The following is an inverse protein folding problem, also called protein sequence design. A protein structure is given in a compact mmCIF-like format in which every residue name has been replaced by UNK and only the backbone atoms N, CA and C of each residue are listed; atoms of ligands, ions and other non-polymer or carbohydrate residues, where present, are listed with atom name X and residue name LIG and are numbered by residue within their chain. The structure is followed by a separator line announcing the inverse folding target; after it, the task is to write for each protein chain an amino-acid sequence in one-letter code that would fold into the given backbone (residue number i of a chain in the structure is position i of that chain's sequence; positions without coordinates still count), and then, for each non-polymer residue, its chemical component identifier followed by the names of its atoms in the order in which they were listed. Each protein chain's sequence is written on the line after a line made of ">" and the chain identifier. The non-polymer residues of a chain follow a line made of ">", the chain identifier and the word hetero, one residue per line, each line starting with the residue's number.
data_IF_963278987177
#
_entry.id   IF_963278987177
#
_cell.length_a   1.000
_cell.length_b   1.000
_cell.length_c   1.000
_cell.angle_alpha   90.00
_cell.angle_beta   90.00
_cell.angle_gamma   90.00
#
_symmetry.space_group_name_H-M   'P 1'
#
loop_
_entity.id
_entity.type
_entity.pdbx_description
1 polymer ?
#
# COMPACT_ATOMS: atom_id res chain seq x y z
N UNK A 1 -41.83 -6.86 21.94
CA UNK A 1 -41.25 -6.33 20.75
C UNK A 1 -42.18 -5.65 20.42
N UNK A 2 -41.22 -3.84 19.67
CA UNK A 2 -40.54 -4.07 18.49
C UNK A 2 -39.35 -3.58 18.72
N UNK A 3 -37.69 -4.48 18.42
CA UNK A 3 -36.60 -4.01 18.06
C UNK A 3 -36.51 -3.21 16.95
N UNK A 4 -36.31 -1.72 17.70
CA UNK A 4 -36.01 -0.99 16.18
C UNK A 4 -34.50 0.17 17.17
N UNK A 5 -33.76 -0.98 16.60
CA UNK A 5 -32.11 0.21 16.32
C UNK A 5 -32.79 1.37 15.07
N UNK A 6 -33.37 2.44 15.45
CA UNK A 6 -33.00 3.21 14.31
C UNK A 6 -31.54 3.77 14.11
N UNK A 7 -30.91 3.33 12.83
CA UNK A 7 -29.51 3.59 13.27
C UNK A 7 -29.74 5.15 12.59
N UNK A 8 -28.92 5.33 13.61
CA UNK A 8 -28.75 7.18 13.41
C UNK A 8 -27.98 7.16 11.99
N UNK A 9 -28.68 8.02 10.98
CA UNK A 9 -28.23 8.75 9.70
C UNK A 9 -26.74 8.99 9.33
N UNK A 10 -26.10 9.50 10.96
CA UNK A 10 -25.38 10.13 10.30
C UNK A 10 -24.17 9.62 11.05
N UNK A 11 -24.19 8.17 12.17
CA UNK A 11 -23.36 7.44 12.18
C UNK A 11 -22.88 6.63 10.84
N UNK A 12 -24.30 6.14 10.25
CA UNK A 12 -24.32 5.52 9.01
C UNK A 12 -23.46 5.77 7.52
N UNK A 13 -23.73 7.29 7.62
CA UNK A 13 -22.41 7.96 6.76
C UNK A 13 -21.32 8.02 7.16
N UNK A 14 -20.95 8.31 8.31
CA UNK A 14 -19.94 8.58 8.96
C UNK A 14 -19.19 7.07 8.50
N UNK A 15 -19.32 5.92 8.93
CA UNK A 15 -19.34 4.36 8.99
C UNK A 15 -18.85 4.47 7.03
N UNK A 16 -19.91 4.83 6.28
CA UNK A 16 -19.49 5.27 4.85
C UNK A 16 -18.75 5.86 4.52
N UNK A 17 -18.19 6.37 4.89
CA UNK A 17 -16.84 7.70 4.46
C UNK A 17 -15.76 6.77 5.43
N UNK A 18 -15.78 6.22 6.29
CA UNK A 18 -14.60 5.82 6.64
C UNK A 18 -14.47 4.29 5.95
N UNK A 19 -15.36 3.73 5.49
CA UNK A 19 -15.11 2.62 4.57
C UNK A 19 -14.21 2.88 2.86
N UNK A 20 -15.09 4.10 2.30
CA UNK A 20 -14.77 4.58 1.40
C UNK A 20 -13.32 5.16 0.95
N UNK A 21 -12.91 5.78 2.71
CA UNK A 21 -10.69 6.35 2.90
C UNK A 21 -10.06 5.00 2.70
N UNK A 22 -10.66 3.53 3.53
CA UNK A 22 -9.58 2.88 3.58
C UNK A 22 -9.66 2.26 2.21
N UNK A 23 -11.11 1.95 1.66
CA UNK A 23 -10.52 1.75 0.07
C UNK A 23 -9.85 2.38 -1.00
N UNK A 24 -9.82 3.67 -0.54
CA UNK A 24 -9.11 4.60 -1.63
C UNK A 24 -7.15 4.36 -0.98
N UNK A 25 -7.50 4.11 0.44
CA UNK A 25 -5.65 4.10 0.73
C UNK A 25 -5.25 2.53 0.24
N UNK A 26 -5.81 1.71 0.06
CA UNK A 26 -5.75 0.55 -0.31
C UNK A 26 -5.80 0.25 -2.07
N UNK A 27 -6.04 1.39 -2.77
CA UNK A 27 -6.13 1.74 -4.17
C UNK A 27 -4.49 2.20 -4.67
N UNK A 28 -4.31 3.13 -3.41
CA UNK A 28 -3.10 4.19 -3.67
C UNK A 28 -1.93 3.16 -3.40
N UNK A 29 -1.76 2.07 -2.21
CA UNK A 29 -0.91 1.15 -2.38
C UNK A 29 -0.73 0.15 -3.29
N UNK A 30 -2.09 0.04 -3.50
CA UNK A 30 -1.51 -0.94 -4.98
C UNK A 30 -1.33 -0.37 -6.42
N UNK A 31 -1.39 1.22 -6.57
CA UNK A 31 -1.09 1.56 -7.59
C UNK A 31 0.66 2.20 -7.38
N UNK A 32 1.07 2.32 -6.14
CA UNK A 32 2.48 2.42 -5.60
C UNK A 32 3.52 1.13 -5.71
N UNK A 33 2.63 -0.32 -6.02
CA UNK A 33 3.19 -1.00 -6.13
C UNK A 33 3.42 -1.76 -7.75
N UNK A 34 2.25 -1.57 -8.01
CA UNK A 34 2.03 -1.67 -9.55
C UNK A 34 3.26 -0.73 -10.46
N UNK A 35 3.35 0.42 -10.23
CA UNK A 35 4.13 1.35 -10.80
C UNK A 35 5.38 0.98 -10.94
N UNK A 36 5.89 0.62 -9.51
CA UNK A 36 7.19 0.27 -9.46
C UNK A 36 7.76 -1.52 -10.04
N UNK A 37 6.75 -2.15 -9.85
CA UNK A 37 6.67 -3.15 -10.68
C UNK A 37 6.95 -3.38 -12.14
N UNK A 38 6.35 -1.99 -13.06
CA UNK A 38 6.75 -1.91 -13.88
C UNK A 38 7.79 -1.20 -14.54
N UNK A 39 8.98 -0.72 -13.68
CA UNK A 39 9.88 -0.09 -13.72
C UNK A 39 10.94 -0.84 -13.78
N UNK A 40 10.32 -2.06 -13.44
CA UNK A 40 11.75 -3.30 -13.39
C UNK A 40 13.32 -2.86 -13.23
N UNK A 41 12.95 -2.35 -11.77
CA UNK A 41 14.29 -1.97 -11.01
C UNK A 41 13.97 -3.38 -10.10
N UNK A 42 15.45 -3.54 -9.59
CA UNK A 42 15.37 -4.77 -8.45
C UNK A 42 15.11 -4.00 -7.13
N UNK A 43 14.21 -5.02 -7.11
CA UNK A 43 13.45 -5.05 -5.61
C UNK A 43 13.34 -3.64 -4.75
N UNK A 44 12.22 -3.23 -5.08
CA UNK A 44 12.53 -2.07 -4.42
C UNK A 44 11.78 -1.89 -3.25
N UNK A 45 12.45 -1.32 -2.14
CA UNK A 45 12.02 -1.20 -0.48
C UNK A 45 11.43 0.10 -0.47
N UNK A 46 9.98 0.20 -0.28
CA UNK A 46 8.87 1.46 -0.53
C UNK A 46 8.74 1.51 1.05
N UNK A 47 8.66 2.56 1.04
CA UNK A 47 8.55 3.23 2.55
C UNK A 47 7.77 4.13 2.68
N UNK A 48 6.59 4.14 3.59
CA UNK A 48 5.40 5.15 3.68
C UNK A 48 5.50 5.36 4.92
N UNK A 49 5.78 6.76 5.95
CA UNK A 49 5.56 7.18 6.63
C UNK A 49 4.45 8.13 7.07
N UNK A 50 3.40 7.76 8.37
CA UNK A 50 2.74 8.24 8.22
C UNK A 50 2.66 9.09 9.61
N UNK A 51 2.72 10.32 10.29
CA UNK A 51 2.94 11.06 11.31
C UNK A 51 1.35 11.49 11.49
N UNK A 52 1.54 11.54 12.95
CA UNK A 52 -0.27 11.85 13.64
C UNK A 52 -0.25 13.07 13.61
N UNK A 53 1.11 14.56 13.23
CA UNK A 53 0.76 15.81 13.51
C UNK A 53 0.95 16.41 11.96
N UNK A 54 1.34 15.68 10.87
CA UNK A 54 1.86 15.87 9.78
C UNK A 54 0.56 15.60 8.71
N UNK A 55 0.69 16.30 7.78
CA UNK A 55 -0.67 15.85 6.92
C UNK A 55 -0.41 15.39 5.72
N UNK A 56 0.77 15.14 5.37
CA UNK A 56 0.91 14.81 4.31
C UNK A 56 1.93 13.48 4.89
N UNK A 57 2.41 12.26 4.35
CA UNK A 57 2.95 10.87 4.49
C UNK A 57 4.44 11.57 4.01
N UNK A 58 5.27 10.72 4.28
CA UNK A 58 6.57 10.53 3.72
C UNK A 58 6.68 9.42 2.67
N UNK A 59 6.96 9.49 1.69
CA UNK A 59 7.42 8.38 0.24
C UNK A 59 8.64 8.43 0.14
N UNK A 60 9.54 7.26 0.31
CA UNK A 60 10.78 6.97 0.27
C UNK A 60 10.56 5.51 -1.09
N UNK A 61 11.62 5.38 -1.88
CA UNK A 61 11.29 4.42 -2.70
C UNK A 61 13.36 4.16 -2.44
N UNK A 62 13.96 2.61 -2.29
CA UNK A 62 15.33 2.53 -2.05
C UNK A 62 15.79 3.95 -1.41
N UNK A 63 15.52 4.55 -0.13
CA UNK A 63 15.93 5.68 0.71
C UNK A 63 15.67 6.80 0.02
N UNK A 64 15.20 6.80 -1.19
CA UNK A 64 15.06 7.96 -1.79
C UNK A 64 13.95 8.86 -1.83
N UNK A 65 13.89 10.14 -1.35
CA UNK A 65 12.29 10.52 -0.79
C UNK A 65 12.16 10.91 -2.64
N UNK A 66 10.25 10.52 -2.50
CA UNK A 66 9.70 10.65 -3.94
C UNK A 66 8.97 11.36 -3.53
N UNK A 67 8.84 12.63 -4.41
CA UNK A 67 7.63 13.73 -4.37
C UNK A 67 6.14 13.13 -4.21
N UNK A 68 5.39 13.59 -3.54
CA UNK A 68 4.29 12.88 -3.01
C UNK A 68 2.70 13.47 -3.99
N UNK A 69 3.55 14.31 -5.07
CA UNK A 69 2.57 14.80 -6.02
C UNK A 69 2.13 13.69 -7.68
N UNK A 70 2.95 12.62 -7.16
CA UNK A 70 2.78 11.85 -8.23
C UNK A 70 1.93 10.28 -7.23
N UNK A 71 1.97 10.14 -5.89
CA UNK A 71 1.12 9.43 -5.17
C UNK A 71 0.05 10.19 -3.98
N UNK A 72 -1.19 10.52 -4.41
CA UNK A 72 -1.92 11.08 -3.55
C UNK A 72 -2.00 10.48 -1.96
N UNK A 73 -0.87 10.10 -1.19
CA UNK A 73 -1.15 9.52 0.06
C UNK A 73 -1.26 10.42 1.48
N UNK A 74 -2.31 11.69 1.08
CA UNK A 74 -3.10 12.67 1.88
C UNK A 74 -4.40 11.75 1.84
N UNK A 75 -4.55 11.09 3.43
CA UNK A 75 -5.91 10.27 3.56
C UNK A 75 -5.92 11.46 5.30
N UNK A 76 -7.01 12.26 5.04
CA UNK A 76 -7.36 13.02 6.67
C UNK A 76 -7.36 11.69 7.52
N UNK A 77 -6.61 11.35 8.62
CA UNK A 77 -6.62 10.08 9.43
C UNK A 77 -6.01 8.81 8.87
N UNK A 78 -5.67 9.07 7.86
CA UNK A 78 -4.61 7.95 7.15
C UNK A 78 -3.47 7.37 8.14
N UNK A 79 -2.83 7.97 9.48
CA UNK A 79 -2.24 7.88 10.68
C UNK A 79 -3.54 6.44 11.23
N UNK A 80 -4.48 7.30 11.80
CA UNK A 80 -5.58 6.28 12.16
C UNK A 80 -5.81 4.87 11.57
N UNK A 81 -6.46 4.61 10.56
CA UNK A 81 -6.72 3.85 9.87
C UNK A 81 -5.60 3.16 9.07
N UNK A 82 -4.55 3.55 9.54
CA UNK A 82 -3.21 2.16 8.85
C UNK A 82 -3.35 1.49 10.60
N UNK A 83 -2.88 2.72 11.56
CA UNK A 83 -2.86 2.00 12.86
C UNK A 83 -3.56 1.06 12.98
N UNK A 84 -5.06 1.09 12.84
CA UNK A 84 -6.23 0.12 12.95
C UNK A 84 -6.18 -0.92 12.21
N UNK A 85 -6.15 -1.16 10.97
CA UNK A 85 -6.38 -1.77 9.73
C UNK A 85 -5.40 -2.26 9.07
N UNK A 86 -4.03 -2.07 9.34
CA UNK A 86 -2.50 -2.24 8.63
C UNK A 86 -2.63 -4.01 8.19
N UNK A 87 -3.23 -4.92 9.40
CA UNK A 87 -3.24 -6.19 8.79
C UNK A 87 -3.88 -6.85 7.77
N UNK A 88 -5.21 -6.21 7.56
CA UNK A 88 -6.19 -6.59 6.80
C UNK A 88 -5.93 -5.84 5.27
N UNK A 89 -5.36 -4.32 5.56
CA UNK A 89 -4.76 -3.96 4.29
C UNK A 89 -3.70 -4.78 3.65
N UNK A 90 -2.68 -5.37 4.80
CA UNK A 90 -1.10 -6.07 4.11
C UNK A 90 -2.09 -7.37 3.63
N UNK A 91 -2.89 -8.42 4.24
CA UNK A 91 -3.30 -9.61 3.72
C UNK A 91 -3.76 -9.04 2.06
N UNK A 92 -4.54 -8.36 2.20
CA UNK A 92 -5.50 -7.97 0.90
C UNK A 92 -4.22 -7.74 -0.26
N UNK A 93 -3.55 -6.62 -0.34
CA UNK A 93 -2.33 -6.37 -0.99
C UNK A 93 -1.12 -8.05 -1.20
N UNK A 94 -1.26 -8.87 -0.22
CA UNK A 94 -0.33 -10.10 -0.43
C UNK A 94 -0.95 -10.55 -1.25
N UNK A 95 -2.14 -11.12 -0.80
CA UNK A 95 -2.79 -12.11 -1.89
C UNK A 95 -3.05 -11.46 -3.29
N UNK A 96 -2.87 -10.17 -3.57
CA UNK A 96 -2.96 -9.68 -5.16
C UNK A 96 -1.72 -9.67 -5.56
N UNK A 97 -0.12 -9.22 -4.84
CA UNK A 97 1.20 -9.28 -5.20
C UNK A 97 1.54 -10.48 -4.83
N UNK A 98 1.46 -11.39 -5.22
CA UNK A 98 2.59 -12.83 -4.93
C UNK A 98 3.70 -12.33 -4.12
N UNK A 99 4.60 -12.69 -3.58
CA UNK A 99 6.06 -12.38 -3.00
C UNK A 99 6.08 -11.20 -2.37
N UNK A 100 4.98 -10.32 -2.03
CA UNK A 100 5.08 -9.18 -1.07
C UNK A 100 5.67 -9.38 0.37
N UNK A 101 6.21 -8.68 0.54
CA UNK A 101 6.55 -8.40 2.03
C UNK A 101 6.16 -6.91 2.52
N UNK A 102 5.28 -7.16 3.56
CA UNK A 102 4.89 -6.43 4.36
C UNK A 102 4.64 -5.85 5.49
N UNK A 103 5.77 -4.85 6.03
CA UNK A 103 6.21 -4.81 7.32
C UNK A 103 5.08 -3.65 7.92
N UNK A 104 4.75 -3.35 9.36
CA UNK A 104 4.46 -2.27 9.96
C UNK A 104 5.01 -1.88 11.16
N UNK A 105 5.29 -0.88 11.40
CA UNK A 105 5.73 -1.04 13.07
C UNK A 105 5.09 0.86 13.37
N UNK A 106 4.69 0.50 14.21
CA UNK A 106 3.56 1.20 15.10
C UNK A 106 4.23 1.74 16.34
N UNK A 107 4.58 3.27 16.27
CA UNK A 107 4.92 3.84 17.65
C UNK A 107 4.16 5.17 17.86
N UNK A 108 3.86 5.78 18.97
CA UNK A 108 2.60 6.79 19.35
C UNK A 108 2.31 7.52 18.68
N UNK A 109 2.78 8.59 17.36
CA UNK A 109 2.97 9.60 17.08
C UNK A 109 3.45 9.07 15.46
N UNK A 110 4.15 8.02 15.00
CA UNK A 110 3.91 7.35 13.78
C UNK A 110 3.59 6.23 13.20
N UNK A 111 3.49 5.72 12.29
CA UNK A 111 3.27 4.11 11.62
C UNK A 111 4.22 4.32 10.36
N UNK A 112 5.26 3.36 9.95
CA UNK A 112 5.81 3.36 9.08
C UNK A 112 5.58 2.20 8.67
N UNK A 113 5.27 1.89 7.42
CA UNK A 113 5.06 0.99 6.28
C UNK A 113 6.06 0.51 5.57
N UNK A 114 6.84 -0.97 5.41
CA UNK A 114 7.53 -1.20 4.70
C UNK A 114 6.83 -2.44 3.39
N UNK A 115 7.30 -1.95 2.69
CA UNK A 115 6.57 -2.77 1.54
C UNK A 115 8.22 -3.21 0.77
N UNK A 116 8.22 -4.42 0.76
CA UNK A 116 8.85 -4.97 -0.45
C UNK A 116 8.69 -5.77 -1.71
N UNK A 117 8.92 -5.50 -2.91
CA UNK A 117 8.48 -6.72 -3.64
C UNK A 117 9.70 -6.95 -4.24
N UNK A 118 10.05 -8.04 -4.86
CA UNK A 118 11.00 -8.72 -5.53
C UNK A 118 10.84 -9.07 -6.75
N UNK A 119 11.37 -8.49 -7.98
CA UNK A 119 10.62 -8.67 -9.01
C UNK A 119 11.68 -9.82 -9.33
N UNK A 120 11.28 -11.16 -9.82
CA UNK A 120 11.82 -12.70 -10.88
C UNK A 120 12.44 -11.78 -12.00
N UNK A 121 13.65 -11.35 -12.28
CA UNK A 121 14.27 -11.33 -13.30
C UNK A 121 14.56 -12.51 -14.38
N UNK A 122 14.33 -13.95 -13.68
CA UNK A 122 14.43 -15.01 -14.56
C UNK A 122 12.85 -15.07 -15.53
N UNK A 123 12.49 -14.93 -14.49
CA UNK A 123 11.12 -14.91 -14.74
C UNK A 123 10.49 -13.56 -16.27
N UNK A 124 11.10 -12.69 -15.90
CA UNK A 124 11.55 -11.67 -16.91
C UNK A 124 12.37 -12.16 -18.55
N UNK A 125 13.23 -12.80 -17.80
CA UNK A 125 14.24 -13.32 -18.81
C UNK A 125 13.29 -14.53 -19.93
N UNK A 126 12.49 -14.97 -19.82
CA UNK A 126 11.30 -16.39 -19.91
C UNK A 126 10.43 -14.91 -21.46
N UNK A 127 10.10 -14.28 -20.92
CA UNK A 127 9.50 -13.23 -21.98
C UNK A 127 9.90 -12.68 -22.66
N UNK A 128 11.50 -12.63 -22.70
CA UNK A 128 12.37 -11.68 -23.60
C UNK A 128 12.58 -12.53 -24.72
N UNK A 129 12.02 -12.52 -25.71
CA UNK A 129 12.58 -12.96 -27.11
C UNK A 129 14.80 -13.07 -27.54
N UNK A 130 15.21 -11.83 -27.09
CA UNK A 130 16.31 -11.84 -27.04
C UNK A 130 17.17 -12.43 -26.70
N UNK A 131 16.68 -12.65 -25.21
CA UNK A 131 17.51 -13.48 -24.21
C UNK A 131 16.92 -15.30 -23.93
N UNK A 132 15.92 -15.56 -24.23
CA UNK A 132 15.13 -16.79 -24.11
C UNK A 132 15.99 -17.71 -25.13
N UNK A 133 16.63 -17.31 -25.75
CA UNK A 133 16.83 -18.60 -26.94
C UNK A 133 18.11 -19.41 -26.72
N UNK A 134 19.07 -19.13 -25.83
CA UNK A 134 20.76 -19.25 -24.94
C UNK A 134 20.55 -20.33 -24.28
N UNK A 135 19.85 -21.05 -23.33
CA UNK A 135 20.29 -21.78 -22.12
C UNK A 135 19.47 -22.97 -22.04
N UNK A 136 19.11 -23.48 -23.11
CA UNK A 136 19.42 -24.93 -23.91
C UNK A 136 19.88 -25.42 -24.27
N UNK A 137 21.35 -25.65 -24.20
CA UNK A 137 22.24 -26.53 -24.91
C UNK A 137 23.00 -27.16 -23.65
#
# INVERSE_FOLDING_TARGET
>A
MPSSSAKNPQIEAAMQEGSMRLDSLIETFSSLLLQNIKALIPSEKIMVVFNKYYQSPTLTINDVRIDGSEFDLYDKNGYYIIKEFHKEIGNYLKEKFEGLKWNVEIYPAVVQIEMIYNIDYNEIRKYSKKIGGAALQ
#
